data_IF_954258964916
#
_entry.id   IF_954258964916
#
_cell.length_a   1.000
_cell.length_b   1.000
_cell.length_c   1.000
_cell.angle_alpha   90.00
_cell.angle_beta   90.00
_cell.angle_gamma   90.00
#
_symmetry.space_group_name_H-M   'P 1'
#
loop_
_entity.id
_entity.type
_entity.pdbx_description
1 polymer ?
#
# COMPACT_ATOMS: atom_id res chain seq x y z
N UNK A 1 31.27 33.74 -15.02
CA UNK A 1 31.15 31.98 -15.99
C UNK A 1 30.02 31.80 -15.29
N UNK A 2 29.29 31.46 -16.01
CA UNK A 2 28.27 30.11 -15.04
C UNK A 2 28.96 29.10 -14.28
N UNK A 3 28.26 28.86 -13.38
CA UNK A 3 29.33 27.21 -13.04
C UNK A 3 28.69 26.05 -13.20
N UNK A 4 29.43 25.00 -13.67
CA UNK A 4 28.44 23.69 -14.13
C UNK A 4 28.13 23.41 -12.49
N UNK A 5 26.90 22.28 -13.64
CA UNK A 5 25.68 21.78 -12.33
C UNK A 5 26.33 20.25 -12.21
N UNK A 6 26.17 20.19 -11.42
CA UNK A 6 26.58 18.76 -10.20
C UNK A 6 26.53 17.73 -11.22
N UNK A 7 27.13 16.60 -11.22
CA UNK A 7 26.92 15.70 -12.26
C UNK A 7 26.50 14.32 -11.52
N UNK A 8 25.51 13.60 -12.09
CA UNK A 8 24.46 12.08 -11.16
C UNK A 8 24.90 11.00 -13.01
N UNK A 9 25.22 9.89 -12.09
CA UNK A 9 25.24 9.17 -13.12
C UNK A 9 24.20 8.01 -13.48
N UNK A 10 23.22 7.87 -13.92
CA UNK A 10 22.91 6.31 -14.40
C UNK A 10 23.33 5.30 -14.85
N UNK A 11 23.21 4.04 -14.95
CA UNK A 11 23.73 2.92 -15.57
C UNK A 11 21.93 1.63 -15.34
N UNK A 12 21.90 1.44 -16.48
CA UNK A 12 21.15 -0.09 -16.55
C UNK A 12 21.60 -0.74 -16.97
N UNK A 13 21.46 -1.57 -17.56
CA UNK A 13 21.84 -3.39 -18.19
C UNK A 13 23.25 -3.63 -17.67
N UNK A 14 23.52 -4.72 -18.91
CA UNK A 14 23.04 -5.73 -19.26
C UNK A 14 22.23 -6.38 -19.28
N UNK A 15 22.60 -6.88 -17.69
CA UNK A 15 21.44 -7.65 -16.55
C UNK A 15 20.70 -7.06 -15.88
N UNK A 16 20.25 -7.94 -14.74
CA UNK A 16 19.22 -6.75 -13.81
C UNK A 16 19.79 -6.02 -12.89
N UNK A 17 20.69 -5.17 -13.24
CA UNK A 17 21.30 -4.62 -12.14
C UNK A 17 20.67 -2.77 -12.99
N UNK A 18 20.98 -2.44 -11.85
CA UNK A 18 20.55 -0.80 -12.11
C UNK A 18 20.99 0.23 -10.92
N UNK A 19 21.94 1.71 -11.44
CA UNK A 19 22.27 2.10 -10.59
C UNK A 19 22.05 3.61 -10.67
N UNK A 20 22.37 4.27 -9.43
CA UNK A 20 22.19 5.92 -9.62
C UNK A 20 23.25 6.18 -8.99
N UNK A 21 24.10 6.93 -9.01
CA UNK A 21 25.49 7.69 -8.21
C UNK A 21 25.22 8.93 -8.28
N UNK A 22 26.09 9.70 -7.46
CA UNK A 22 26.94 11.07 -7.65
C UNK A 22 28.10 11.15 -8.07
N UNK A 23 28.74 12.09 -8.26
CA UNK A 23 30.28 11.94 -9.00
C UNK A 23 31.36 11.83 -8.68
N UNK A 24 31.09 11.79 -7.18
CA UNK A 24 32.01 10.69 -5.99
C UNK A 24 31.66 8.79 -6.07
N UNK A 25 30.53 8.17 -6.65
CA UNK A 25 30.75 7.43 -7.35
C UNK A 25 29.67 7.14 -5.87
N UNK A 26 29.34 7.66 -5.15
CA UNK A 26 28.19 7.22 -4.15
C UNK A 26 26.85 7.12 -4.66
N UNK A 27 26.18 5.77 -3.97
CA UNK A 27 24.62 5.38 -4.78
C UNK A 27 23.94 6.82 -4.12
N UNK A 28 23.21 7.08 -4.55
CA UNK A 28 21.91 9.00 -4.39
C UNK A 28 21.31 8.03 -3.41
N UNK A 29 20.91 8.45 -2.58
CA UNK A 29 20.17 7.90 -1.60
C UNK A 29 19.58 9.47 -1.05
N UNK A 30 20.17 10.91 -0.95
CA UNK A 30 19.47 11.97 -0.45
C UNK A 30 20.67 12.79 -1.31
N UNK A 31 20.07 13.89 -2.41
CA UNK A 31 20.39 15.43 -2.90
C UNK A 31 20.13 16.26 -2.02
N UNK A 32 20.56 17.45 -2.77
CA UNK A 32 19.98 19.32 -1.94
C UNK A 32 19.19 19.04 -3.28
N UNK A 33 17.96 19.89 -3.38
CA UNK A 33 17.60 21.26 -4.07
C UNK A 33 18.38 21.12 -5.62
N UNK A 34 18.23 21.39 -6.59
CA UNK A 34 19.29 22.05 -7.98
C UNK A 34 18.61 21.52 -9.10
N UNK A 35 19.67 22.25 -9.96
CA UNK A 35 19.76 21.81 -11.28
C UNK A 35 20.90 20.89 -11.50
N UNK A 36 20.92 20.00 -11.79
CA UNK A 36 21.92 18.68 -11.95
C UNK A 36 21.98 18.30 -13.46
N UNK A 37 23.05 17.89 -13.97
CA UNK A 37 23.42 17.35 -15.18
C UNK A 37 23.35 15.65 -15.04
N UNK A 38 22.52 15.08 -15.78
CA UNK A 38 22.52 13.50 -15.50
C UNK A 38 22.65 12.80 -16.81
N UNK A 39 24.03 11.89 -16.62
CA UNK A 39 24.43 10.87 -17.80
C UNK A 39 23.71 9.14 -17.07
N UNK A 40 22.97 9.00 -18.52
CA UNK A 40 22.09 7.55 -18.44
C UNK A 40 23.04 7.11 -19.42
N UNK A 41 23.02 5.56 -18.77
CA UNK A 41 24.31 4.49 -19.85
C UNK A 41 23.24 3.79 -19.75
N UNK A 42 22.48 3.11 -20.86
CA UNK A 42 21.35 2.18 -21.23
C UNK A 42 22.15 1.14 -21.52
N UNK A 43 22.43 0.03 -21.34
CA UNK A 43 23.48 -1.00 -21.76
C UNK A 43 22.74 -2.34 -22.49
N UNK A 44 21.12 -1.98 -22.33
CA UNK A 44 20.33 -3.04 -23.26
C UNK A 44 18.81 -2.72 -24.21
N UNK A 45 18.54 -3.53 -24.87
CA UNK A 45 17.35 -2.90 -25.69
C UNK A 45 16.56 -3.72 -25.07
N UNK A 46 16.36 -4.29 -24.06
CA UNK A 46 15.01 -4.94 -23.11
C UNK A 46 15.29 -3.88 -21.70
N UNK A 47 15.60 -3.00 -21.56
CA UNK A 47 15.31 -2.32 -20.53
C UNK A 47 15.38 -0.93 -20.45
N UNK A 48 15.06 -0.01 -19.51
CA UNK A 48 14.88 0.87 -19.44
C UNK A 48 15.31 2.13 -17.87
N UNK A 49 16.16 3.17 -18.02
CA UNK A 49 15.97 3.99 -16.97
C UNK A 49 14.88 4.78 -16.75
N UNK A 50 14.37 5.15 -15.94
CA UNK A 50 12.78 5.73 -15.58
C UNK A 50 13.26 6.52 -14.34
N UNK A 51 13.65 7.47 -14.44
CA UNK A 51 13.49 8.63 -13.11
C UNK A 51 12.62 9.92 -13.07
N UNK A 52 11.66 9.38 -12.17
CA UNK A 52 10.55 10.16 -11.66
C UNK A 52 9.80 10.55 -10.33
N UNK A 53 9.66 11.85 -10.48
CA UNK A 53 9.02 12.64 -8.99
C UNK A 53 8.68 13.75 -9.49
N UNK A 54 8.65 15.04 -8.27
CA UNK A 54 7.81 16.06 -8.92
C UNK A 54 8.67 16.59 -9.96
N UNK A 55 8.20 16.70 -10.73
CA UNK A 55 8.12 17.88 -11.95
C UNK A 55 9.54 17.11 -12.80
N UNK A 56 9.56 15.89 -12.57
CA UNK A 56 10.68 15.05 -13.45
C UNK A 56 10.05 13.87 -14.18
N UNK A 57 9.91 13.47 -15.57
CA UNK A 57 9.38 12.29 -15.98
C UNK A 57 10.39 11.65 -16.80
N UNK A 58 11.76 11.42 -16.83
CA UNK A 58 12.39 11.62 -17.58
C UNK A 58 12.94 9.77 -17.71
N UNK A 59 13.14 9.40 -19.24
CA UNK A 59 13.04 7.69 -19.11
C UNK A 59 14.36 7.55 -20.57
N UNK A 60 14.63 6.29 -20.95
CA UNK A 60 15.03 5.78 -22.04
C UNK A 60 14.09 4.60 -22.66
N UNK A 61 14.31 4.75 -23.63
CA UNK A 61 13.29 3.82 -24.34
C UNK A 61 13.52 2.16 -24.46
N UNK A 62 12.70 1.28 -24.38
CA UNK A 62 13.25 -0.15 -24.43
C UNK A 62 13.84 -0.76 -25.20
N UNK A 63 13.90 -0.26 -26.05
CA UNK A 63 14.71 -0.61 -27.52
C UNK A 63 15.65 -0.11 -27.83
N UNK A 64 16.10 0.58 -26.67
CA UNK A 64 17.39 1.50 -26.72
C UNK A 64 18.61 1.18 -25.94
N UNK A 65 19.73 1.46 -26.89
CA UNK A 65 21.11 1.17 -26.40
C UNK A 65 22.39 2.21 -26.78
N UNK A 66 22.51 2.76 -25.53
CA UNK A 66 23.48 4.26 -25.47
C UNK A 66 23.91 5.40 -24.19
N UNK A 67 23.97 6.57 -24.51
CA UNK A 67 24.24 7.72 -23.59
C UNK A 67 22.87 8.55 -23.74
N UNK A 68 22.27 8.86 -22.63
CA UNK A 68 21.49 9.82 -22.65
C UNK A 68 21.77 10.75 -21.74
N UNK A 69 21.79 12.41 -21.85
CA UNK A 69 22.52 13.67 -21.15
C UNK A 69 20.89 14.37 -20.92
N UNK A 70 20.40 14.17 -19.64
CA UNK A 70 19.38 15.65 -19.29
C UNK A 70 19.94 16.01 -18.69
N UNK A 71 19.44 17.55 -18.75
CA UNK A 71 19.54 18.95 -17.15
C UNK A 71 18.25 18.82 -16.16
N UNK A 72 18.05 17.91 -15.57
CA UNK A 72 17.47 18.00 -14.01
C UNK A 72 17.28 19.13 -13.31
N UNK A 73 16.02 19.23 -12.95
CA UNK A 73 15.66 20.58 -11.96
C UNK A 73 14.96 19.80 -10.58
N UNK A 74 15.62 19.09 -9.48
CA UNK A 74 14.96 18.91 -8.61
C UNK A 74 14.95 19.70 -7.40
N UNK A 75 13.64 19.46 -6.84
CA UNK A 75 12.70 20.29 -5.82
C UNK A 75 12.29 19.42 -4.88
N UNK A 76 12.53 19.97 -3.42
CA UNK A 76 11.93 19.08 -2.65
C UNK A 76 11.18 17.70 -2.57
N UNK A 77 11.57 16.58 -2.35
CA UNK A 77 10.81 15.66 -2.62
C UNK A 77 10.87 14.23 -2.99
N UNK A 78 10.21 13.06 -2.85
CA UNK A 78 10.50 11.69 -3.07
C UNK A 78 10.75 11.58 -4.68
N UNK A 79 11.88 11.10 -5.18
CA UNK A 79 12.06 10.62 -6.36
C UNK A 79 12.87 8.97 -6.72
N UNK A 80 12.19 8.33 -7.96
CA UNK A 80 12.33 6.97 -8.18
C UNK A 80 12.99 6.90 -9.47
N UNK A 81 13.99 5.97 -9.27
CA UNK A 81 14.51 5.58 -10.84
C UNK A 81 14.23 3.99 -10.58
N UNK A 82 13.78 3.85 -12.14
CA UNK A 82 13.58 2.07 -12.11
C UNK A 82 13.61 2.04 -13.62
N UNK A 83 13.23 0.33 -13.82
CA UNK A 83 12.96 0.15 -15.25
C UNK A 83 11.74 0.01 -15.93
N UNK A 84 10.88 0.20 -16.05
CA UNK A 84 10.00 0.07 -16.16
C UNK A 84 8.72 -1.13 -16.66
N UNK A 85 9.77 -2.40 -17.92
CA UNK A 85 9.38 -3.18 -17.67
C UNK A 85 9.99 -4.47 -16.36
N UNK A 86 10.49 -4.16 -15.74
CA UNK A 86 11.26 -5.05 -14.35
C UNK A 86 10.60 -3.93 -13.26
N UNK A 87 9.67 -3.87 -12.73
CA UNK A 87 9.11 -2.93 -11.81
C UNK A 87 9.63 -2.85 -10.41
N UNK A 88 10.54 -4.06 -9.79
CA UNK A 88 11.27 -4.48 -8.98
C UNK A 88 12.59 -4.39 -8.77
N UNK A 89 12.95 -3.73 -10.38
CA UNK A 89 14.55 -3.12 -10.20
C UNK A 89 14.22 -1.83 -10.45
N UNK A 90 14.44 -1.25 -9.79
CA UNK A 90 15.20 0.09 -9.04
C UNK A 90 15.29 0.64 -7.74
N UNK A 91 15.25 2.12 -7.38
CA UNK A 91 15.04 2.31 -5.81
C UNK A 91 14.61 4.08 -5.72
N UNK A 92 14.52 4.24 -4.18
CA UNK A 92 14.25 5.26 -4.30
C UNK A 92 15.30 6.28 -3.47
N UNK A 93 14.87 8.05 -3.58
CA UNK A 93 16.16 8.88 -3.19
C UNK A 93 15.28 10.28 -2.36
N UNK A 94 15.73 10.83 -1.79
CA UNK A 94 15.15 11.86 -1.11
C UNK A 94 15.57 13.38 -1.50
N UNK A 95 14.91 14.43 -2.08
CA UNK A 95 15.79 15.43 -2.71
C UNK A 95 15.54 16.50 -1.36
N UNK A 96 16.73 17.10 -0.59
CA UNK A 96 16.20 18.31 0.58
C UNK A 96 15.24 17.98 1.77
N UNK A 97 14.50 18.29 1.82
CA UNK A 97 13.02 18.33 3.02
C UNK A 97 11.86 17.70 2.58
N UNK A 98 11.83 17.02 1.77
CA UNK A 98 10.12 16.51 1.46
C UNK A 98 8.84 17.36 2.05
N UNK A 99 8.33 17.70 1.79
CA UNK A 99 6.99 17.96 2.04
C UNK A 99 6.57 16.27 3.19
N UNK A 100 6.16 16.60 4.24
CA UNK A 100 5.52 15.52 4.82
C UNK A 100 4.44 15.16 4.28
N UNK A 101 4.84 13.59 3.34
CA UNK A 101 3.29 13.77 2.45
C UNK A 101 2.46 13.48 3.43
N UNK A 102 1.10 14.37 2.86
CA UNK A 102 -0.14 14.12 3.70
C UNK A 102 -0.67 12.43 3.62
N UNK A 103 -0.75 12.37 5.26
CA UNK A 103 -1.54 11.25 5.16
C UNK A 103 -1.78 10.55 4.17
N UNK A 104 -2.23 9.44 3.55
CA UNK A 104 -3.14 9.52 2.66
C UNK A 104 -4.42 9.58 3.02
N UNK A 105 -5.79 10.58 2.57
CA UNK A 105 -6.68 10.93 2.96
C UNK A 105 -7.65 9.82 4.05
N UNK A 106 -7.84 9.28 4.73
CA UNK A 106 -8.09 8.11 5.09
C UNK A 106 -9.65 7.73 4.76
N UNK A 107 -9.49 6.46 4.09
CA UNK A 107 -11.04 6.15 2.93
C UNK A 107 -12.04 6.64 3.69
N UNK A 108 -13.17 7.27 3.58
CA UNK A 108 -14.14 7.67 4.81
C UNK A 108 -14.40 6.04 5.40
N UNK A 109 -15.14 6.65 6.68
CA UNK A 109 -15.94 5.45 7.67
C UNK A 109 -17.22 5.03 7.46
N UNK A 110 -17.42 3.61 6.96
CA UNK A 110 -18.78 3.79 7.28
C UNK A 110 -19.96 3.82 8.51
N UNK A 111 -20.84 4.37 7.94
CA UNK A 111 -22.22 4.60 9.19
C UNK A 111 -22.49 3.62 9.21
N UNK A 112 -23.64 3.97 10.22
CA UNK A 112 -24.45 2.71 11.20
C UNK A 112 -25.47 2.52 9.81
N UNK A 113 -25.91 3.00 9.12
CA UNK A 113 -26.59 2.98 8.07
C UNK A 113 -26.11 1.83 6.52
N UNK A 114 -25.39 1.80 7.26
CA UNK A 114 -24.23 0.90 6.08
C UNK A 114 -24.93 -0.99 6.98
N UNK A 115 -25.46 -1.81 6.21
CA UNK A 115 -25.69 -3.10 6.77
C UNK A 115 -24.34 -4.08 6.27
N UNK A 116 -24.02 -4.46 7.72
CA UNK A 116 -22.67 -5.50 7.32
C UNK A 116 -23.02 -6.96 7.39
N UNK A 117 -21.94 -7.52 6.33
CA UNK A 117 -21.63 -9.44 6.18
C UNK A 117 -20.24 -9.37 6.53
N UNK A 118 -20.63 -10.80 7.89
CA UNK A 118 -19.80 -11.09 8.17
C UNK A 118 -20.04 -12.65 8.26
N UNK A 119 -18.83 -13.16 6.95
CA UNK A 119 -18.71 -14.67 6.17
C UNK A 119 -17.88 -15.54 6.86
N UNK A 120 -18.03 -16.57 7.54
CA UNK A 120 -17.17 -17.30 8.01
C UNK A 120 -17.17 -18.73 7.49
N UNK A 121 -16.18 -19.61 6.72
CA UNK A 121 -16.07 -20.79 5.86
C UNK A 121 -16.63 -20.35 4.30
N UNK A 122 -16.65 -21.44 3.83
CA UNK A 122 -16.29 -22.60 3.91
C UNK A 122 -14.75 -22.90 4.18
N UNK A 123 -14.25 -22.57 3.00
CA UNK A 123 -12.43 -22.41 3.39
C UNK A 123 -12.31 -21.68 4.50
N UNK A 124 -10.63 -21.45 5.13
CA UNK A 124 -10.43 -21.13 5.99
C UNK A 124 -10.22 -19.42 5.93
N UNK A 125 -11.53 -18.64 5.48
CA UNK A 125 -11.51 -17.14 5.23
C UNK A 125 -12.64 -16.94 6.32
N UNK A 126 -12.22 -15.96 6.62
CA UNK A 126 -13.40 -14.99 6.97
C UNK A 126 -13.56 -13.73 6.70
N UNK A 127 -14.55 -12.73 6.68
CA UNK A 127 -14.41 -11.11 5.77
C UNK A 127 -15.50 -10.84 6.35
N UNK A 128 -15.07 -9.22 6.68
CA UNK A 128 -16.65 -8.35 6.98
C UNK A 128 -16.80 -7.34 5.93
N UNK A 129 -17.75 -7.24 5.04
CA UNK A 129 -17.99 -6.37 3.69
C UNK A 129 -19.27 -5.18 3.98
N UNK A 130 -19.19 -4.65 3.50
CA UNK A 130 -20.51 -3.54 3.24
C UNK A 130 -21.92 -5.03 2.53
N UNK A 131 -22.87 -4.84 2.95
CA UNK A 131 -23.91 -4.90 1.74
C UNK A 131 -23.58 -4.78 0.22
N UNK A 132 -23.19 -3.91 -0.22
CA UNK A 132 -22.00 -3.57 -1.57
C UNK A 132 -21.04 -4.24 -1.43
N UNK A 133 -20.71 -5.41 -0.94
CA UNK A 133 -19.22 -5.84 -1.63
C UNK A 133 -17.79 -5.58 -1.17
N UNK A 134 -18.01 -3.67 -0.65
CA UNK A 134 -16.66 -3.65 -0.08
C UNK A 134 -16.56 -4.00 0.93
N UNK A 135 -14.95 -4.15 1.12
CA UNK A 135 -14.82 -4.41 2.78
C UNK A 135 -14.26 -3.10 3.62
N UNK A 136 -14.67 -3.75 4.90
CA UNK A 136 -14.82 -2.49 5.97
C UNK A 136 -13.66 -2.48 6.63
N UNK A 137 -13.01 -1.52 6.91
CA UNK A 137 -11.80 -1.55 6.68
C UNK A 137 -11.99 -0.04 8.57
N UNK A 138 -12.40 1.04 7.94
CA UNK A 138 -13.11 1.71 9.09
C UNK A 138 -14.86 2.04 9.59
N UNK A 139 -15.57 2.33 10.62
CA UNK A 139 -16.42 2.35 10.57
C UNK A 139 -16.87 3.77 11.81
N UNK A 140 -17.42 4.55 11.83
CA UNK A 140 -18.17 5.75 12.79
C UNK A 140 -18.95 4.52 14.00
N UNK A 141 -18.94 5.71 15.11
CA UNK A 141 -19.80 4.89 16.23
C UNK A 141 -21.68 4.95 16.02
N UNK A 142 -21.89 3.98 15.93
CA UNK A 142 -23.52 3.80 15.76
C UNK A 142 -23.86 2.75 16.05
N UNK A 143 -24.53 1.91 15.36
CA UNK A 143 -25.24 0.70 15.79
C UNK A 143 -25.51 -0.21 14.99
N UNK A 144 -24.89 -1.19 14.47
CA UNK A 144 -24.64 -1.67 13.21
C UNK A 144 -25.43 -3.11 13.01
N UNK A 145 -26.25 -3.15 12.25
CA UNK A 145 -26.67 -4.36 11.98
C UNK A 145 -25.72 -5.07 11.26
N UNK A 146 -25.15 -6.61 11.35
CA UNK A 146 -24.58 -7.57 11.12
C UNK A 146 -25.13 -8.98 10.64
N UNK A 147 -24.90 -9.36 9.43
CA UNK A 147 -26.06 -10.28 8.71
C UNK A 147 -24.14 -11.54 9.52
N UNK A 148 -24.82 -12.45 10.02
CA UNK A 148 -23.21 -13.16 10.27
C UNK A 148 -23.43 -14.53 9.28
N UNK A 149 -22.71 -14.99 8.56
CA UNK A 149 -22.96 -16.21 7.70
C UNK A 149 -22.05 -17.12 7.74
N UNK A 150 -22.06 -18.18 8.71
CA UNK A 150 -21.34 -19.23 9.00
C UNK A 150 -21.32 -20.51 8.35
N UNK A 151 -20.77 -20.79 7.40
CA UNK A 151 -20.52 -22.08 6.44
C UNK A 151 -20.00 -22.93 6.33
N UNK A 152 -18.92 -23.52 7.44
CA UNK A 152 -18.53 -25.01 7.73
C UNK A 152 -19.08 -25.16 9.15
N UNK A 153 -18.57 -26.45 9.46
CA UNK A 153 -18.97 -27.21 10.84
C UNK A 153 -17.62 -26.86 11.21
N UNK A 154 -16.46 -26.65 10.93
CA UNK A 154 -15.29 -26.42 11.54
C UNK A 154 -14.91 -25.02 11.80
N UNK A 155 -15.88 -24.41 11.57
CA UNK A 155 -15.84 -22.39 11.61
C UNK A 155 -16.72 -22.22 12.62
N UNK A 156 -15.87 -20.72 13.26
CA UNK A 156 -17.38 -19.75 14.27
C UNK A 156 -16.61 -18.56 13.66
N UNK A 157 -18.05 -17.66 13.58
CA UNK A 157 -17.75 -16.58 13.16
C UNK A 157 -17.37 -16.04 15.00
N UNK A 158 -16.46 -15.07 15.14
CA UNK A 158 -16.18 -14.33 16.61
C UNK A 158 -16.23 -13.04 16.49
N UNK A 159 -17.10 -11.84 16.70
CA UNK A 159 -16.63 -10.47 16.77
C UNK A 159 -16.20 -10.28 18.46
N UNK A 160 -14.96 -9.63 18.52
CA UNK A 160 -14.63 -8.68 19.79
C UNK A 160 -14.18 -7.36 19.29
N UNK A 161 -15.15 -6.36 19.83
CA UNK A 161 -15.51 -5.13 19.82
C UNK A 161 -15.76 -4.31 21.55
N UNK A 162 -15.46 -2.97 21.70
CA UNK A 162 -15.60 -2.59 23.07
C UNK A 162 -16.83 -2.75 23.44
N UNK A 163 -17.69 -3.61 24.24
CA UNK A 163 -18.49 -3.54 25.09
C UNK A 163 -18.93 -5.03 24.41
N UNK A 164 -18.49 -5.77 23.45
CA UNK A 164 -19.10 -7.10 22.47
C UNK A 164 -17.98 -7.88 22.36
N UNK A 165 -18.42 -9.10 22.60
CA UNK A 165 -17.82 -10.60 22.66
C UNK A 165 -18.74 -11.83 22.24
N UNK A 166 -19.20 -11.92 20.87
CA UNK A 166 -20.04 -12.12 19.67
C UNK A 166 -19.64 -13.16 19.72
N UNK A 167 -20.05 -14.75 19.64
CA UNK A 167 -19.80 -15.47 18.36
C UNK A 167 -20.87 -16.69 17.75
N UNK A 168 -21.06 -17.08 16.83
CA UNK A 168 -21.66 -18.34 16.50
C UNK A 168 -21.27 -19.76 17.45
N UNK A 169 -21.99 -19.99 18.19
CA UNK A 169 -22.37 -21.31 18.82
C UNK A 169 -22.99 -22.16 18.34
N UNK A 170 -23.03 -23.74 18.61
CA UNK A 170 -21.61 -24.45 18.86
C UNK A 170 -20.74 -24.04 17.43
N UNK A 171 -19.37 -24.22 17.54
CA UNK A 171 -18.48 -24.38 16.50
C UNK A 171 -19.39 -25.21 15.53
N UNK A 172 -19.91 -26.24 15.85
CA UNK A 172 -20.50 -26.87 14.45
C UNK A 172 -21.65 -26.13 13.72
N UNK A 173 -22.01 -24.78 14.25
CA UNK A 173 -23.47 -24.07 14.05
C UNK A 173 -23.25 -23.46 12.04
N UNK A 174 -24.22 -24.42 11.83
CA UNK A 174 -23.79 -24.01 9.98
C UNK A 174 -25.15 -22.53 9.48
N UNK A 175 -25.20 -21.71 9.30
CA UNK A 175 -26.36 -21.15 8.94
C UNK A 175 -26.38 -19.36 9.18
N UNK A 176 -27.11 -18.64 8.82
CA UNK A 176 -27.35 -17.12 9.15
C UNK A 176 -27.95 -16.60 10.37
N UNK A 177 -27.09 -16.02 11.06
CA UNK A 177 -27.81 -15.29 12.25
C UNK A 177 -27.13 -13.79 12.30
N UNK A 178 -28.49 -12.99 12.80
CA UNK A 178 -28.22 -11.31 12.68
C UNK A 178 -28.30 -10.69 13.88
N UNK A 179 -26.94 -10.10 13.75
CA UNK A 179 -26.95 -9.66 15.24
C UNK A 179 -26.97 -8.15 16.11
N UNK A 180 -27.01 -7.49 16.31
CA UNK A 180 -27.04 -5.60 16.34
C UNK A 180 -25.97 -5.43 17.58
N UNK A 181 -24.93 -4.71 17.17
CA UNK A 181 -23.94 -4.45 17.95
C UNK A 181 -23.39 -2.73 17.69
N UNK A 182 -24.01 -2.02 19.09
CA UNK A 182 -23.69 -0.88 19.11
C UNK A 182 -22.45 0.02 19.92
N UNK A 183 -21.50 0.35 18.93
CA UNK A 183 -20.31 0.71 18.68
C UNK A 183 -20.26 2.18 19.62
N UNK A 184 -20.47 2.28 20.73
CA UNK A 184 -20.47 3.10 21.57
C UNK A 184 -19.23 4.44 21.99
N UNK A 185 -18.00 3.78 21.48
CA UNK A 185 -16.55 3.75 22.02
C UNK A 185 -15.80 3.66 20.55
N UNK A 186 -14.84 4.52 20.41
CA UNK A 186 -13.41 4.42 19.82
C UNK A 186 -12.67 3.34 19.81
N UNK A 187 -12.30 2.75 19.23
CA UNK A 187 -11.23 1.50 18.93
C UNK A 187 -10.77 0.36 18.06
N UNK A 188 -11.24 -0.91 18.31
CA UNK A 188 -10.90 -2.12 17.30
C UNK A 188 -12.15 -2.86 17.08
N UNK A 189 -13.00 -2.97 16.16
CA UNK A 189 -13.68 -4.49 15.52
C UNK A 189 -12.97 -5.46 15.05
N UNK A 190 -12.77 -6.08 15.98
CA UNK A 190 -12.04 -7.91 15.42
C UNK A 190 -13.25 -8.56 15.35
N UNK A 191 -12.90 -9.23 14.05
CA UNK A 191 -13.34 -10.55 13.91
C UNK A 191 -12.50 -11.54 13.20
N UNK A 192 -13.11 -12.78 13.47
CA UNK A 192 -12.13 -13.81 13.84
C UNK A 192 -12.76 -15.12 13.83
N UNK A 193 -11.95 -16.64 13.20
CA UNK A 193 -12.71 -17.99 13.81
C UNK A 193 -11.61 -18.29 14.33
N UNK A 194 -12.02 -18.65 16.11
CA UNK A 194 -11.13 -19.24 17.16
C UNK A 194 -10.60 -20.40 16.71
N UNK A 195 -10.76 -21.34 16.06
CA UNK A 195 -9.87 -22.20 15.79
C UNK A 195 -8.33 -22.03 15.02
N UNK A 196 -9.04 -20.91 14.24
CA UNK A 196 -8.28 -20.73 12.39
C UNK A 196 -7.66 -19.52 12.58
N UNK A 197 -7.80 -18.49 14.05
CA UNK A 197 -6.98 -17.69 14.48
C UNK A 197 -5.41 -17.36 13.65
N UNK A 198 -4.77 -18.16 14.83
CA UNK A 198 -3.50 -18.41 14.87
C UNK A 198 -2.98 -18.61 13.55
N UNK A 199 -4.07 -19.36 12.16
CA UNK A 199 -3.30 -19.50 10.89
C UNK A 199 -3.58 -18.52 9.96
N UNK A 200 -4.40 -17.10 10.63
CA UNK A 200 -4.36 -15.88 10.16
C UNK A 200 -6.16 -15.89 9.34
N UNK A 201 -7.02 -16.54 9.81
CA UNK A 201 -8.31 -16.83 9.93
C UNK A 201 -8.72 -15.25 10.58
N UNK A 202 -8.49 -14.21 10.67
CA UNK A 202 -8.82 -13.18 11.63
C UNK A 202 -9.01 -11.61 10.59
N UNK A 203 -9.37 -10.86 10.85
CA UNK A 203 -9.46 -9.21 10.37
C UNK A 203 -9.82 -8.36 11.22
N UNK A 204 -9.75 -7.18 11.14
CA UNK A 204 -10.20 -6.18 11.91
C UNK A 204 -10.45 -4.76 11.20
N UNK A 205 -11.32 -3.71 11.78
CA UNK A 205 -12.06 -2.53 11.10
C UNK A 205 -11.23 -1.73 12.50
N UNK A 206 -11.22 -0.04 12.14
CA UNK A 206 -10.94 0.84 12.68
C UNK A 206 -12.25 1.83 13.44
N UNK A 207 -12.95 1.69 14.53
CA UNK A 207 -13.57 2.23 15.08
C UNK A 207 -13.53 3.90 15.38
N UNK A 208 -14.13 4.88 14.67
CA UNK A 208 -13.57 5.86 14.96
C UNK A 208 -15.12 6.80 15.01
N UNK A 209 -14.69 8.16 15.49
CA UNK A 209 -16.06 9.11 15.68
C UNK A 209 -16.67 9.36 14.38
#
# INVERSE_FOLDING_TARGET
MQAQNPKLFGTIGPEFEISFRDAQGNRVTKLEPGTYDVQVRDLSDFHTFHLAGPGVDERTEVEFTGTVNWTVTFKDGNYSYRCDPHPTLGDKFVVGTPPATSPPLAAPAITAKTKLLLTAGPRQVITLKTAAGKAVKSMKLGTYTVTVRDRGSDHNAHIVAPGYNLKTTPLSFKGTQTWKVALKRTGTFRFLCDPHAARGMRGSAKIVR
#
